data_IF_213762452643
#
_entry.id   IF_213762452643
#
_cell.length_a   1.000
_cell.length_b   1.000
_cell.length_c   1.000
_cell.angle_alpha   90.00
_cell.angle_beta   90.00
_cell.angle_gamma   90.00
#
_symmetry.space_group_name_H-M   'P 1'
#
loop_
_entity.id
_entity.type
_entity.pdbx_description
1 polymer ?
#
# COMPACT_ATOMS: atom_id res chain seq x y z
N UNK A 1 0.16 1.99 12.05
CA UNK A 1 1.41 1.23 11.20
C UNK A 1 2.15 1.48 12.47
N UNK A 2 2.99 2.41 12.48
CA UNK A 2 3.87 2.63 14.29
C UNK A 2 3.76 2.08 15.18
N UNK A 3 2.50 2.38 15.56
CA UNK A 3 2.30 2.02 17.17
C UNK A 3 2.07 0.30 17.16
N UNK A 4 2.41 -0.32 15.70
CA UNK A 4 1.69 -1.92 15.44
C UNK A 4 3.33 -2.32 15.08
N UNK A 5 4.42 -1.66 14.30
CA UNK A 5 5.42 -2.80 13.18
C UNK A 5 6.27 -1.81 13.91
N UNK A 6 6.93 -0.61 14.69
CA UNK A 6 7.66 -0.09 15.27
C UNK A 6 8.65 0.73 13.96
N UNK A 7 7.97 0.97 13.00
CA UNK A 7 8.39 1.43 12.25
C UNK A 7 7.19 1.70 10.64
N UNK A 8 7.50 2.63 10.17
CA UNK A 8 6.27 3.37 8.62
C UNK A 8 7.36 3.92 8.69
N UNK A 9 7.53 4.64 7.43
CA UNK A 9 7.83 5.45 6.25
C UNK A 9 7.48 6.32 5.68
N UNK A 10 7.13 7.19 5.17
CA UNK A 10 5.91 7.38 3.52
C UNK A 10 6.58 8.87 3.07
N UNK A 11 6.41 8.31 1.91
CA UNK A 11 6.49 9.40 0.84
C UNK A 11 5.42 10.44 0.65
N UNK A 12 5.66 11.71 1.00
CA UNK A 12 4.32 12.69 0.93
C UNK A 12 4.55 13.26 -0.27
N UNK A 13 5.39 13.02 -1.25
CA UNK A 13 5.68 13.91 -2.50
C UNK A 13 4.21 13.37 -3.41
N UNK A 14 3.41 14.36 -4.14
CA UNK A 14 2.59 14.15 -4.92
C UNK A 14 2.60 13.49 -6.41
N UNK A 15 2.21 12.11 -6.08
CA UNK A 15 2.52 10.98 -7.09
C UNK A 15 1.10 11.37 -8.32
N UNK A 16 1.18 12.18 -9.00
CA UNK A 16 0.34 12.14 -10.07
C UNK A 16 0.16 10.95 -11.05
N UNK A 17 -0.55 10.27 -10.67
CA UNK A 17 -1.41 8.83 -11.61
C UNK A 17 -1.81 9.26 -12.90
N UNK A 18 -1.99 8.71 -13.91
CA UNK A 18 -2.67 8.61 -15.20
C UNK A 18 -2.80 7.24 -15.54
N UNK A 19 -4.10 7.14 -15.49
CA UNK A 19 -4.18 5.31 -15.92
C UNK A 19 -5.58 5.59 -17.08
N UNK A 20 -5.90 4.39 -17.99
CA UNK A 20 -7.10 4.21 -18.79
C UNK A 20 -7.54 3.00 -18.37
N UNK A 21 -8.67 3.17 -18.61
CA UNK A 21 -9.79 2.05 -18.63
C UNK A 21 -11.15 2.33 -19.14
N UNK A 22 -11.38 1.39 -19.72
CA UNK A 22 -12.30 1.17 -21.27
C UNK A 22 -12.31 2.46 -21.59
N UNK A 23 -11.36 2.76 -22.18
CA UNK A 23 -11.00 4.10 -22.63
C UNK A 23 -11.30 5.63 -22.24
N UNK A 24 -11.68 5.30 -20.62
CA UNK A 24 -11.66 6.72 -20.04
C UNK A 24 -10.74 6.98 -19.67
N UNK A 25 -9.94 8.28 -19.23
CA UNK A 25 -8.52 8.67 -18.62
C UNK A 25 -9.18 8.85 -17.34
N UNK A 26 -8.50 8.53 -16.71
CA UNK A 26 -7.96 8.86 -15.06
C UNK A 26 -6.88 9.45 -14.66
N UNK A 27 -7.31 10.65 -13.39
CA UNK A 27 -6.03 10.77 -12.78
C UNK A 27 -6.45 11.15 -11.27
N UNK A 28 -5.26 10.85 -10.56
CA UNK A 28 -5.43 10.66 -9.32
C UNK A 28 -4.24 11.46 -8.88
N UNK A 29 -4.30 11.64 -7.43
CA UNK A 29 -3.27 11.68 -6.49
C UNK A 29 -2.67 10.57 -5.48
N UNK A 30 -1.74 10.12 -5.67
CA UNK A 30 -1.24 8.90 -4.92
C UNK A 30 -0.26 9.33 -3.78
N UNK A 31 -0.30 8.17 -3.17
CA UNK A 31 0.69 8.37 -1.81
C UNK A 31 1.01 7.29 -1.53
N UNK A 32 2.42 6.72 -1.54
CA UNK A 32 2.96 5.49 -1.04
C UNK A 32 3.85 5.43 0.01
N UNK A 33 3.22 4.09 0.72
CA UNK A 33 3.42 4.17 2.26
C UNK A 33 4.65 2.88 1.98
N UNK A 34 5.52 2.36 3.02
CA UNK A 34 6.61 1.70 3.10
C UNK A 34 6.53 1.10 4.53
N UNK A 35 6.73 0.12 5.10
CA UNK A 35 6.08 -0.45 6.53
C UNK A 35 7.07 -1.84 5.92
N UNK A 36 7.95 -1.55 7.29
CA UNK A 36 8.89 -2.40 7.62
C UNK A 36 8.56 -3.83 8.41
N UNK A 37 8.32 -5.09 8.33
CA UNK A 37 8.08 -6.18 9.30
C UNK A 37 8.98 -6.80 9.15
N UNK A 38 8.60 -7.75 10.37
CA UNK A 38 9.39 -9.21 10.34
C UNK A 38 8.42 -10.45 9.38
N UNK A 39 8.99 -10.98 8.42
CA UNK A 39 8.88 -12.05 7.54
C UNK A 39 8.24 -12.90 8.53
N UNK A 40 6.84 -12.95 9.36
CA UNK A 40 5.89 -13.72 9.47
C UNK A 40 4.88 -13.91 8.63
N UNK A 41 3.84 -15.00 8.92
CA UNK A 41 2.50 -15.37 8.86
C UNK A 41 1.69 -14.88 8.91
N UNK A 42 2.00 -13.81 10.34
CA UNK A 42 0.74 -13.06 10.75
C UNK A 42 0.82 -12.10 10.28
N UNK A 43 2.38 -11.37 10.00
CA UNK A 43 1.95 -9.91 9.18
C UNK A 43 1.62 -9.91 8.06
N UNK A 44 1.62 -11.00 7.10
CA UNK A 44 1.34 -11.55 5.46
C UNK A 44 -0.21 -11.83 5.70
N UNK A 45 -0.79 -12.10 6.48
CA UNK A 45 -2.01 -12.45 6.83
C UNK A 45 -2.85 -11.03 7.20
N UNK A 46 -1.94 -10.22 8.00
CA UNK A 46 -2.40 -8.83 8.49
C UNK A 46 -2.63 -8.26 7.36
N UNK A 47 -1.93 -8.01 6.75
CA UNK A 47 -1.88 -7.09 5.23
C UNK A 47 -2.49 -7.51 4.28
N UNK A 48 -3.13 -8.44 4.08
CA UNK A 48 -3.63 -9.18 3.05
C UNK A 48 -4.80 -8.54 3.37
N UNK A 49 -6.06 -8.74 5.17
CA UNK A 49 -7.14 -8.58 5.59
C UNK A 49 -7.24 -6.69 5.43
N UNK A 50 -5.93 -6.23 5.88
CA UNK A 50 -5.80 -4.59 5.67
C UNK A 50 -6.03 -3.95 4.45
N UNK A 51 -5.53 -4.87 3.17
CA UNK A 51 -5.68 -3.94 2.01
C UNK A 51 -7.64 -4.06 1.96
N UNK A 52 -8.62 -4.78 2.41
CA UNK A 52 -10.01 -4.93 2.12
C UNK A 52 -10.68 -3.82 3.04
N UNK A 53 -9.62 -3.75 4.25
CA UNK A 53 -9.94 -2.45 5.11
C UNK A 53 -9.44 -0.92 4.37
N UNK A 54 -8.28 -0.95 3.77
CA UNK A 54 -7.84 0.03 2.82
C UNK A 54 -8.89 0.37 1.76
N UNK A 55 -9.47 -0.26 1.03
CA UNK A 55 -10.42 -0.05 -0.50
C UNK A 55 -11.59 0.30 0.07
N UNK A 56 -12.26 -0.25 1.21
CA UNK A 56 -13.41 0.55 2.09
C UNK A 56 -13.39 2.20 2.41
N UNK A 57 -12.17 2.29 3.17
CA UNK A 57 -11.74 3.22 4.04
C UNK A 57 -11.78 4.70 2.69
N UNK A 58 -10.89 4.03 1.21
CA UNK A 58 -10.21 4.94 0.97
C UNK A 58 -11.67 4.95 -0.88
N UNK A 59 -12.60 4.55 -0.39
CA UNK A 59 -13.58 4.44 -1.03
C UNK A 59 -12.40 4.09 -2.97
N UNK A 60 -11.73 3.14 -3.00
CA UNK A 60 -11.38 2.85 -4.15
C UNK A 60 -11.65 1.49 -4.47
N UNK A 61 -11.90 1.28 -5.98
CA UNK A 61 -12.22 -0.28 -6.30
C UNK A 61 -11.48 -1.43 -6.20
N UNK A 62 -10.17 -0.67 -6.46
CA UNK A 62 -9.00 -1.51 -5.83
C UNK A 62 -7.62 -0.44 -5.22
N UNK A 63 -6.29 -1.65 -4.43
CA UNK A 63 -5.42 -0.37 -3.98
C UNK A 63 -4.52 -1.85 -4.27
N UNK A 64 -3.36 -1.44 -4.66
CA UNK A 64 -2.22 -2.42 -4.87
C UNK A 64 -1.03 -2.39 -4.26
N UNK A 65 -1.09 -3.46 -3.21
CA UNK A 65 0.33 -4.03 -1.95
C UNK A 65 0.88 -4.97 -2.51
N UNK A 66 2.46 -4.30 -2.35
CA UNK A 66 3.24 -5.59 -2.81
C UNK A 66 4.51 -5.49 -1.56
N UNK A 67 4.99 -6.65 -1.37
CA UNK A 67 5.52 -7.44 -0.04
C UNK A 67 7.12 -7.45 -0.86
N UNK A 68 8.05 -7.52 -0.62
CA UNK A 68 9.57 -8.05 -0.88
C UNK A 68 10.33 -8.12 0.32
N UNK A 69 10.85 -9.50 0.75
CA UNK A 69 11.92 -9.72 1.47
C UNK A 69 13.13 -8.33 1.19
N UNK A 70 13.08 -7.94 2.49
CA UNK A 70 14.37 -7.05 2.67
C UNK A 70 15.97 -8.33 3.08
N UNK A 71 16.81 -8.16 2.49
CA UNK A 71 17.59 -9.23 2.36
C UNK A 71 19.09 -8.65 2.03
N UNK A 72 20.25 -8.54 3.35
CA UNK A 72 21.75 -8.44 3.05
C UNK A 72 22.67 -9.24 2.34
N UNK A 73 22.64 -8.07 0.94
CA UNK A 73 23.81 -8.95 -0.32
C UNK A 73 24.90 -8.69 0.62
#
# INVERSE_FOLDING_TARGET
>A
MENRFGSVSAETQLIRGTWRQEGQAYRDHLMRLFIDVADTEENRQFFREYKETLKSRFQQKDIWLTSFPLDVY
#
